data_IF_057998518915
#
_entry.id   IF_057998518915
#
_cell.length_a   1.000
_cell.length_b   1.000
_cell.length_c   1.000
_cell.angle_alpha   90.00
_cell.angle_beta   90.00
_cell.angle_gamma   90.00
#
_symmetry.space_group_name_H-M   'P 1'
#
loop_
_entity.id
_entity.type
_entity.pdbx_description
1 polymer ?
#
# COMPACT_ATOMS: atom_id res chain seq x y z
N UNK A 1 -4.26 7.29 21.50
CA UNK A 1 -3.69 7.11 19.87
C UNK A 1 -5.02 7.55 19.35
N UNK A 2 -4.46 8.99 18.47
CA UNK A 2 -5.36 9.82 17.78
C UNK A 2 -5.93 9.22 16.45
N UNK A 3 -6.85 9.57 15.69
CA UNK A 3 -8.19 8.77 14.75
C UNK A 3 -7.51 8.74 13.44
N UNK A 4 -6.14 9.43 13.48
CA UNK A 4 -5.81 9.19 12.25
C UNK A 4 -4.28 7.80 12.67
N UNK A 5 -4.26 7.70 13.47
CA UNK A 5 -3.18 6.41 13.79
C UNK A 5 -4.05 5.07 13.95
N UNK A 6 -5.36 5.07 14.73
CA UNK A 6 -5.92 4.24 14.02
C UNK A 6 -6.58 4.32 12.48
N UNK A 7 -6.62 5.38 11.95
CA UNK A 7 -6.74 4.68 10.23
C UNK A 7 -5.24 4.28 9.46
N UNK A 8 -4.60 4.76 10.00
CA UNK A 8 -3.09 4.24 9.68
C UNK A 8 -2.84 2.79 9.80
N UNK A 9 -2.64 2.67 11.10
CA UNK A 9 -3.29 0.86 11.37
C UNK A 9 -3.89 -0.52 10.61
N UNK A 10 -5.03 0.52 10.74
CA UNK A 10 -5.95 -0.21 9.92
C UNK A 10 -5.70 0.03 8.74
N UNK A 11 -5.16 0.76 7.60
CA UNK A 11 -4.68 0.56 6.37
C UNK A 11 -3.60 -0.15 6.12
N UNK A 12 -2.36 0.10 7.25
CA UNK A 12 -1.26 -1.30 6.86
C UNK A 12 -1.62 -2.49 7.30
N UNK A 13 -2.69 -2.70 8.12
CA UNK A 13 -3.13 -4.18 7.71
C UNK A 13 -3.76 -4.44 6.75
N UNK A 14 -4.80 -3.80 6.15
CA UNK A 14 -5.59 -4.18 4.94
C UNK A 14 -4.55 -4.25 4.00
N UNK A 15 -3.50 -3.58 4.02
CA UNK A 15 -1.91 -3.62 2.90
C UNK A 15 -1.40 -4.94 3.08
N UNK A 16 -1.02 -5.22 4.11
CA UNK A 16 -0.28 -6.40 4.43
C UNK A 16 -1.08 -7.81 4.59
N UNK A 17 -2.67 -7.60 4.96
CA UNK A 17 -3.60 -8.89 5.10
C UNK A 17 -3.82 -9.36 3.87
N UNK A 18 -3.58 -10.70 3.39
CA UNK A 18 -3.46 -11.15 2.06
C UNK A 18 -5.20 -11.62 2.00
N UNK A 19 -6.21 -10.75 1.41
CA UNK A 19 -7.17 -10.47 1.31
C UNK A 19 -8.00 -12.11 0.64
N UNK A 20 -6.71 -12.63 -0.05
CA UNK A 20 -7.34 -13.96 -1.16
C UNK A 20 -7.50 -14.91 -0.06
N UNK A 21 -7.30 -14.57 1.77
CA UNK A 21 -7.19 -15.98 2.06
C UNK A 21 -8.95 -15.97 2.82
N UNK A 22 -9.56 -14.92 2.39
CA UNK A 22 -10.96 -14.89 2.77
C UNK A 22 -11.75 -15.93 1.96
N UNK A 23 -11.47 -16.06 0.56
CA UNK A 23 -12.16 -16.58 -0.84
C UNK A 23 -11.80 -18.12 -0.06
N UNK A 24 -11.45 -18.51 0.70
CA UNK A 24 -11.70 -20.35 0.97
C UNK A 24 -12.76 -20.03 1.79
N UNK A 25 -12.87 -19.41 2.65
CA UNK A 25 -14.13 -19.85 3.25
C UNK A 25 -15.73 -19.17 2.94
N UNK A 26 -15.54 -18.73 2.03
CA UNK A 26 -17.39 -18.34 1.12
C UNK A 26 -16.94 -17.99 -0.23
N UNK A 27 -17.65 -19.02 -0.73
CA UNK A 27 -18.24 -19.44 -2.65
C UNK A 27 -18.67 -17.98 -3.15
N UNK A 28 -19.33 -17.40 -2.45
CA UNK A 28 -19.76 -16.06 -3.02
C UNK A 28 -18.92 -14.93 -2.77
N UNK A 29 -18.16 -14.69 -1.65
CA UNK A 29 -17.06 -13.83 -1.74
C UNK A 29 -15.81 -14.13 -2.82
N UNK A 30 -15.47 -15.73 -2.55
CA UNK A 30 -14.79 -15.87 -3.79
C UNK A 30 -15.13 -15.17 -5.21
N UNK A 31 -16.65 -15.73 -5.83
CA UNK A 31 -16.88 -15.27 -7.24
C UNK A 31 -16.92 -13.54 -7.20
N UNK A 32 -17.01 -12.85 -6.09
CA UNK A 32 -16.66 -11.59 -6.00
C UNK A 32 -15.50 -10.99 -6.58
N UNK A 33 -14.51 -11.79 -5.67
CA UNK A 33 -12.99 -11.87 -5.72
C UNK A 33 -13.18 -11.53 -6.78
N UNK A 34 -12.88 -12.54 -7.47
CA UNK A 34 -12.35 -13.18 -8.61
C UNK A 34 -12.56 -12.00 -9.87
N UNK A 35 -13.93 -11.36 -9.70
CA UNK A 35 -14.70 -10.79 -11.21
C UNK A 35 -14.01 -9.11 -10.74
N UNK A 36 -13.12 -8.94 -9.27
CA UNK A 36 -12.83 -7.54 -9.49
C UNK A 36 -11.49 -7.46 -9.38
N UNK A 37 -10.81 -8.85 -8.80
CA UNK A 37 -8.90 -8.49 -8.68
C UNK A 37 -8.48 -9.36 -9.58
N UNK A 38 -9.06 -10.44 -10.40
CA UNK A 38 -8.83 -11.26 -11.43
C UNK A 38 -8.11 -10.48 -12.76
N UNK A 39 -8.53 -9.33 -13.02
CA UNK A 39 -8.11 -8.11 -14.04
C UNK A 39 -6.68 -7.68 -13.64
N UNK A 40 -5.55 -8.01 -14.49
CA UNK A 40 -4.46 -7.12 -14.30
C UNK A 40 -4.39 -5.63 -14.05
N UNK A 41 -5.12 -5.31 -14.57
CA UNK A 41 -5.07 -3.64 -14.74
C UNK A 41 -5.65 -3.04 -13.24
N UNK A 42 -6.56 -3.80 -12.71
CA UNK A 42 -7.51 -3.84 -11.11
C UNK A 42 -6.52 -3.97 -10.23
N UNK A 43 -5.17 -5.22 -10.27
CA UNK A 43 -4.39 -5.14 -9.51
C UNK A 43 -2.96 -3.70 -9.29
N UNK A 44 -2.88 -3.62 -10.90
CA UNK A 44 -2.15 -2.18 -11.03
C UNK A 44 -2.55 -0.95 -10.04
N UNK A 45 -3.81 -0.91 -10.57
CA UNK A 45 -4.68 0.45 -10.27
C UNK A 45 -4.81 0.42 -8.67
N UNK A 46 -5.08 -0.85 -8.07
CA UNK A 46 -5.25 -1.38 -6.51
C UNK A 46 -3.89 -0.90 -5.67
N UNK A 47 -2.45 -1.30 -6.39
CA UNK A 47 -1.38 -1.10 -5.80
C UNK A 47 -1.40 0.01 -5.64
N UNK A 48 -1.08 1.19 -6.68
CA UNK A 48 -0.92 2.68 -7.13
C UNK A 48 -2.24 3.02 -5.54
N UNK A 49 -3.51 3.08 -5.44
CA UNK A 49 -4.22 3.62 -4.76
C UNK A 49 -3.76 3.73 -3.51
N UNK A 50 -3.57 2.02 -2.90
CA UNK A 50 -2.77 1.70 -1.39
C UNK A 50 -2.29 2.58 -0.87
N UNK A 51 -0.58 2.67 -1.84
CA UNK A 51 0.50 3.46 -1.59
C UNK A 51 0.44 4.69 -1.80
N UNK A 52 -0.62 5.79 -2.63
CA UNK A 52 -1.01 6.88 -2.31
C UNK A 52 -1.82 7.04 -1.13
N UNK A 53 -2.13 6.27 -0.75
CA UNK A 53 -3.26 6.80 0.65
C UNK A 53 -2.25 6.19 1.57
N UNK A 54 -1.62 5.56 1.74
CA UNK A 54 -0.22 5.26 2.71
C UNK A 54 0.79 6.29 2.46
N UNK A 55 0.96 6.97 1.41
CA UNK A 55 2.05 8.46 2.06
C UNK A 55 1.39 9.44 2.29
N UNK A 56 -0.36 9.55 2.04
CA UNK A 56 -0.68 10.67 2.47
C UNK A 56 -1.15 10.59 3.90
N UNK A 57 -1.23 9.28 4.53
CA UNK A 57 -1.81 9.05 5.62
C UNK A 57 -0.21 9.25 6.91
N UNK A 58 0.75 8.51 5.93
CA UNK A 58 1.74 8.71 6.87
C UNK A 58 2.44 10.16 6.90
N UNK A 59 2.27 11.09 5.87
CA UNK A 59 2.59 12.94 6.13
C UNK A 59 1.21 13.08 7.21
N UNK A 60 0.56 12.58 7.28
CA UNK A 60 -0.67 13.57 8.24
C UNK A 60 -0.12 13.30 9.55
N UNK A 61 -0.06 12.24 9.95
CA UNK A 61 0.51 11.24 10.89
C UNK A 61 1.88 11.59 11.53
N UNK A 62 2.71 11.17 10.79
CA UNK A 62 4.29 11.25 11.33
C UNK A 62 4.89 13.12 11.81
N UNK A 63 5.49 13.10 12.77
CA UNK A 63 6.31 13.93 13.26
C UNK A 63 6.68 15.00 12.18
N UNK A 64 6.47 16.48 11.76
CA UNK A 64 7.08 16.95 10.60
C UNK A 64 8.41 16.92 10.20
N UNK A 65 9.65 16.51 11.10
CA UNK A 65 10.39 15.42 10.79
C UNK A 65 10.86 14.47 9.88
N UNK A 66 10.18 13.65 9.94
CA UNK A 66 9.73 12.77 8.90
C UNK A 66 8.99 12.93 7.83
N UNK A 67 8.44 14.25 7.46
CA UNK A 67 7.24 14.79 6.79
C UNK A 67 8.19 14.81 5.35
N UNK A 68 9.70 14.73 5.18
CA UNK A 68 10.55 14.93 3.95
C UNK A 68 10.13 13.90 3.24
N UNK A 69 10.30 14.05 1.64
CA UNK A 69 9.80 13.38 0.60
C UNK A 69 10.40 11.84 0.62
N UNK A 70 11.93 12.06 0.85
CA UNK A 70 12.55 10.80 1.00
C UNK A 70 12.45 10.00 2.09
N UNK A 71 12.01 10.50 3.32
CA UNK A 71 11.57 9.39 4.57
C UNK A 71 10.44 8.70 4.19
N UNK A 72 9.02 9.62 3.52
CA UNK A 72 8.04 8.81 3.25
C UNK A 72 7.73 7.91 2.15
N UNK A 73 8.97 7.72 1.06
CA UNK A 73 9.21 7.16 -0.09
C UNK A 73 9.92 5.96 0.62
N UNK A 74 10.94 6.29 1.74
CA UNK A 74 11.07 4.96 2.27
C UNK A 74 10.49 3.95 2.90
N UNK A 75 9.70 4.58 3.63
CA UNK A 75 8.41 4.19 4.38
C UNK A 75 7.80 2.95 3.71
N UNK A 76 7.24 3.93 2.43
CA UNK A 76 6.24 3.16 1.60
C UNK A 76 7.04 2.22 0.95
N UNK A 77 8.01 2.53 0.88
CA UNK A 77 9.12 0.94 -0.25
C UNK A 77 9.20 -0.08 1.22
N UNK A 78 9.29 0.18 2.38
CA UNK A 78 9.73 -1.09 3.24
C UNK A 78 8.46 -1.39 3.38
N UNK A 79 7.07 -0.72 3.30
CA UNK A 79 5.71 -1.80 3.49
C UNK A 79 5.51 -2.37 2.12
N UNK A 80 5.78 -1.89 1.19
CA UNK A 80 5.84 -2.66 -0.60
C UNK A 80 6.41 -3.99 -0.20
N UNK A 81 7.78 -3.93 0.42
CA UNK A 81 8.28 -5.13 0.32
C UNK A 81 8.12 -6.03 1.57
N UNK A 82 7.19 -5.64 2.44
CA UNK A 82 7.00 -6.47 3.32
C UNK A 82 5.48 -7.07 2.88
N UNK A 83 4.86 -6.28 2.18
CA UNK A 83 3.33 -6.94 1.58
C UNK A 83 3.84 -7.84 0.32
N UNK A 84 4.63 -7.84 -0.92
CA UNK A 84 5.38 -8.44 -1.62
C UNK A 84 5.75 -9.83 -0.52
N UNK A 85 6.86 -9.75 0.58
CA UNK A 85 7.30 -10.85 1.17
C UNK A 85 6.42 -12.06 1.78
N UNK A 86 5.20 -10.93 2.17
CA UNK A 86 3.79 -11.81 2.74
C UNK A 86 3.14 -12.33 1.89
N UNK A 87 3.37 -11.85 0.56
CA UNK A 87 2.37 -12.54 -0.75
C UNK A 87 3.48 -13.60 -0.99
N UNK A 88 4.61 -13.55 -1.39
CA UNK A 88 5.66 -14.58 -1.48
C UNK A 88 5.43 -15.96 -0.63
N UNK A 89 5.39 -15.59 0.76
CA UNK A 89 5.52 -16.86 1.56
C UNK A 89 3.94 -17.32 1.66
N UNK A 90 2.77 -17.11 1.46
CA UNK A 90 1.49 -16.97 0.96
C UNK A 90 1.58 -18.10 -0.24
N UNK A 91 1.64 -17.62 -1.42
CA UNK A 91 1.81 -17.98 -2.48
C UNK A 91 3.08 -19.59 -2.56
N UNK A 92 3.82 -19.75 -1.55
CA UNK A 92 5.03 -20.18 -1.61
C UNK A 92 5.69 -20.48 -2.57
N UNK A 93 5.80 -19.09 -3.21
CA UNK A 93 7.17 -18.65 -4.53
C UNK A 93 8.19 -18.06 -4.56
N UNK A 94 8.96 -18.15 -5.03
CA UNK A 94 10.21 -17.38 -5.24
C UNK A 94 9.99 -15.98 -6.31
N UNK A 95 10.73 -14.67 -5.33
CA UNK A 95 10.95 -13.60 -5.66
C UNK A 95 11.14 -13.55 -7.42
N UNK A 96 10.58 -12.58 -8.02
CA UNK A 96 10.50 -12.48 -9.81
C UNK A 96 10.71 -11.03 -10.08
N UNK A 97 9.87 -11.30 -11.35
CA UNK A 97 9.61 -10.10 -12.11
C UNK A 97 8.73 -9.10 -11.77
N UNK A 98 7.60 -9.87 -11.56
CA UNK A 98 6.31 -9.45 -11.15
C UNK A 98 6.27 -8.33 -9.77
N UNK A 99 6.88 -8.99 -8.68
CA UNK A 99 7.37 -8.77 -7.56
C UNK A 99 7.99 -7.29 -7.54
N UNK A 100 8.85 -6.94 -8.53
CA UNK A 100 9.58 -5.77 -9.17
C UNK A 100 8.90 -4.97 -9.38
N UNK A 101 7.70 -5.33 -10.49
CA UNK A 101 6.93 -4.25 -10.75
C UNK A 101 5.68 -4.13 -10.20
N UNK A 102 5.87 -4.45 -9.33
CA UNK A 102 4.28 -4.39 -7.81
C UNK A 102 5.21 -3.56 -7.58
N UNK A 103 6.35 -3.63 -6.88
CA UNK A 103 7.30 -2.49 -6.02
C UNK A 103 7.09 -1.14 -6.67
N UNK A 104 7.46 -1.17 -7.69
CA UNK A 104 7.48 -0.10 -8.90
C UNK A 104 6.15 0.63 -9.09
N UNK A 105 5.26 -0.11 -9.23
CA UNK A 105 3.76 0.46 -8.98
C UNK A 105 3.55 1.22 -7.74
N UNK A 106 3.86 0.39 -6.65
CA UNK A 106 3.53 0.82 -5.25
C UNK A 106 4.32 2.13 -5.56
N UNK A 107 5.94 2.86 -5.63
CA UNK A 107 6.52 3.29 -5.51
C UNK A 107 5.76 4.58 -6.19
N UNK A 108 5.65 4.18 -7.43
CA UNK A 108 4.90 5.59 -8.23
C UNK A 108 3.54 5.91 -7.72
N UNK A 109 2.82 5.12 -7.06
CA UNK A 109 1.38 5.15 -6.38
C UNK A 109 1.66 6.45 -4.99
N UNK A 110 3.04 5.63 -4.15
CA UNK A 110 3.46 6.42 -3.36
C UNK A 110 3.92 7.96 -3.15
N UNK A 111 4.38 8.30 -4.91
CA UNK A 111 5.06 9.16 -5.24
C UNK A 111 4.19 10.18 -5.14
N UNK A 112 3.07 10.07 -6.21
CA UNK A 112 1.50 10.51 -5.93
C UNK A 112 0.92 11.06 -4.58
N UNK A 113 1.06 9.98 -3.90
CA UNK A 113 0.62 10.31 -2.39
C UNK A 113 1.43 11.26 -2.12
N UNK A 114 2.74 11.53 -2.01
CA UNK A 114 3.39 12.81 -1.46
C UNK A 114 3.54 13.77 -1.57
N UNK A 115 3.41 13.87 -2.88
CA UNK A 115 2.85 15.06 -3.81
C UNK A 115 1.58 15.46 -3.42
N UNK A 116 0.92 14.58 -3.04
CA UNK A 116 -0.78 15.36 -3.12
C UNK A 116 -0.66 15.65 -1.46
N UNK A 117 -0.11 15.24 -0.65
CA UNK A 117 0.35 15.55 0.62
C UNK A 117 0.99 16.77 0.98
N UNK A 118 2.16 17.11 0.20
CA UNK A 118 2.80 17.90 -0.04
C UNK A 118 2.44 19.49 -0.33
N UNK A 119 0.97 19.48 -1.41
CA UNK A 119 0.62 20.53 -1.56
C UNK A 119 -0.37 21.25 -0.59
N UNK A 120 -0.51 20.22 0.63
CA UNK A 120 -1.13 20.84 1.82
C UNK A 120 -0.54 20.66 2.96
N UNK A 121 0.90 20.67 2.88
CA UNK A 121 1.67 21.48 4.29
C UNK A 121 2.64 22.50 3.52
N UNK A 122 2.23 23.78 4.37
CA UNK A 122 2.87 24.88 4.43
C UNK A 122 4.14 24.22 4.38
N UNK A 123 5.04 24.53 3.44
CA UNK A 123 6.57 23.58 3.36
C UNK A 123 7.25 24.68 4.63
N UNK A 124 7.49 23.73 5.66
CA UNK A 124 8.24 24.75 6.60
C UNK A 124 10.09 24.58 6.13
N UNK A 125 10.21 25.83 5.54
CA UNK A 125 11.13 26.56 5.45
C UNK A 125 11.46 27.23 6.25
#
# INVERSE_FOLDING_TARGET
MSRKHLLLLFWLVGILFPMALFTRYSATYNRWFQTVFTPEWTHVVMHAFLYAVLAVLLARTLPPRFCHPFWLLTLVLLVACLQEGVQLIYTASLPGRDELFDIGVDLIGGSVGVLLAQKRLPLLE
#
